data_IF_285409150583
#
_entry.id   IF_285409150583
#
_cell.length_a   1.000
_cell.length_b   1.000
_cell.length_c   1.000
_cell.angle_alpha   90.00
_cell.angle_beta   90.00
_cell.angle_gamma   90.00
#
_symmetry.space_group_name_H-M   'P 1'
#
loop_
_entity.id
_entity.type
_entity.pdbx_description
1 polymer ?
#
# COMPACT_ATOMS: atom_id res chain seq x y z
N UNK A 1 -3.16 -20.30 6.85
CA UNK A 1 -3.40 -18.85 6.21
C UNK A 1 -2.79 -18.45 5.34
N UNK A 2 -3.99 -18.24 4.29
CA UNK A 2 -2.99 -17.16 3.03
C UNK A 2 -2.60 -16.06 3.08
N UNK A 3 -1.34 -15.69 3.28
CA UNK A 3 -0.89 -14.52 3.79
C UNK A 3 -1.30 -13.17 2.78
N UNK A 4 -2.10 -12.01 3.03
CA UNK A 4 -2.45 -11.03 2.23
C UNK A 4 -1.41 -9.88 2.40
N UNK A 5 -0.97 -9.27 0.94
CA UNK A 5 -0.14 -8.27 0.35
C UNK A 5 -1.17 -6.99 0.60
N UNK A 6 -0.67 -6.17 1.38
CA UNK A 6 -1.34 -4.67 1.15
C UNK A 6 -0.52 -3.49 0.78
N UNK A 7 -0.71 -3.48 -1.21
CA UNK A 7 0.01 -2.61 -2.02
C UNK A 7 -0.93 -1.12 -1.24
N UNK A 8 0.25 0.01 -0.57
CA UNK A 8 -0.21 1.28 -1.00
C UNK A 8 0.60 2.31 -1.59
N UNK A 9 -0.60 3.09 -2.56
CA UNK A 9 0.01 3.72 -3.43
C UNK A 9 -0.63 5.20 -2.97
N UNK A 10 0.46 6.20 -3.61
CA UNK A 10 -0.11 7.53 -3.65
C UNK A 10 -1.42 7.96 -4.31
N UNK A 11 -1.28 7.89 -5.43
CA UNK A 11 -2.01 7.75 -6.55
C UNK A 11 -2.63 6.75 -7.21
N UNK A 12 -4.07 6.89 -8.00
CA UNK A 12 -4.88 5.64 -8.41
C UNK A 12 -4.36 5.37 -9.24
N UNK A 13 -3.39 5.73 -10.37
CA UNK A 13 -2.63 5.30 -11.43
C UNK A 13 -1.96 4.12 -11.00
N UNK A 14 -0.98 5.04 -10.21
CA UNK A 14 0.29 3.77 -9.27
C UNK A 14 -0.40 2.31 -8.58
N UNK A 15 -1.45 2.70 -8.35
CA UNK A 15 -2.55 1.40 -7.62
C UNK A 15 -2.91 0.32 -8.31
N UNK A 16 -3.49 0.86 -9.05
CA UNK A 16 -4.47 0.32 -10.67
C UNK A 16 -2.88 -0.51 -11.39
N UNK A 17 -1.96 -0.18 -11.71
CA UNK A 17 -0.78 -0.58 -12.48
C UNK A 17 0.09 -1.25 -11.77
N UNK A 18 -0.37 -1.39 -10.44
CA UNK A 18 0.15 -2.54 -9.27
C UNK A 18 -0.50 -3.64 -9.32
N UNK A 19 -2.15 -3.46 -9.15
CA UNK A 19 -3.12 -4.41 -8.75
C UNK A 19 -2.90 -5.22 -10.67
N UNK A 20 -2.81 -4.76 -11.41
CA UNK A 20 -3.09 -5.44 -12.81
C UNK A 20 -2.17 -6.55 -12.69
N UNK A 21 -0.91 -5.71 -12.25
CA UNK A 21 0.52 -6.95 -12.72
C UNK A 21 0.65 -8.11 -11.49
N UNK A 22 -0.18 -8.30 -10.73
CA UNK A 22 -0.73 -8.98 -9.74
C UNK A 22 -1.64 -9.83 -9.93
N UNK A 23 -2.65 -9.41 -11.07
CA UNK A 23 -3.91 -9.82 -11.41
C UNK A 23 -3.21 -10.80 -12.76
N UNK A 24 -2.36 -10.30 -13.22
CA UNK A 24 -1.90 -11.11 -14.62
C UNK A 24 -0.55 -11.81 -14.19
N UNK A 25 -0.08 -11.72 -13.21
CA UNK A 25 0.71 -12.59 -12.21
C UNK A 25 0.16 -14.18 -11.83
N UNK A 26 -1.55 -13.99 -11.73
CA UNK A 26 -2.32 -15.08 -11.26
C UNK A 26 -3.07 -14.95 -9.75
N UNK A 27 -2.54 -13.67 -9.05
CA UNK A 27 -2.70 -13.54 -7.71
C UNK A 27 -4.58 -12.90 -7.71
N UNK A 28 -5.24 -13.69 -6.75
CA UNK A 28 -6.76 -12.43 -6.23
C UNK A 28 -6.51 -11.12 -5.94
N UNK A 29 -6.71 -10.59 -6.84
CA UNK A 29 -6.30 -8.97 -6.38
C UNK A 29 -7.47 -8.14 -6.31
N UNK A 30 -7.61 -7.44 -5.47
CA UNK A 30 -8.87 -6.36 -5.57
C UNK A 30 -8.08 -4.87 -5.48
N UNK A 31 -8.36 -3.35 -5.68
CA UNK A 31 -8.63 -2.43 -5.85
C UNK A 31 -9.35 -1.75 -4.71
N UNK A 32 -9.04 -1.32 -4.10
CA UNK A 32 -9.76 0.21 -3.18
C UNK A 32 -9.34 1.40 -3.27
N UNK A 33 -9.50 2.39 -3.89
CA UNK A 33 -10.18 3.59 -3.94
C UNK A 33 -9.79 5.02 -2.94
N UNK A 34 -10.16 4.32 -1.77
CA UNK A 34 -10.05 5.19 -0.49
C UNK A 34 -9.70 4.26 0.44
N UNK A 35 -8.42 4.74 0.91
CA UNK A 35 -8.14 4.02 2.84
C UNK A 35 -8.92 3.86 3.61
N UNK A 36 -10.13 4.48 3.74
CA UNK A 36 -11.38 4.33 4.40
C UNK A 36 -12.51 3.05 4.20
N UNK A 37 -11.90 2.36 3.06
CA UNK A 37 -12.49 0.89 3.10
C UNK A 37 -11.38 -0.12 3.45
N UNK A 38 -10.17 0.29 4.13
CA UNK A 38 -9.46 -1.09 4.83
C UNK A 38 -9.78 -1.17 5.92
N UNK A 39 -10.89 -0.56 6.51
CA UNK A 39 -11.55 -0.65 7.86
C UNK A 39 -12.47 -1.66 7.89
N UNK A 40 -13.18 -2.46 6.58
CA UNK A 40 -13.82 -3.42 6.54
C UNK A 40 -13.30 -4.68 5.91
N UNK A 41 -12.07 -5.06 5.50
CA UNK A 41 -11.10 -6.05 5.02
C UNK A 41 -11.32 -7.12 5.46
N UNK A 42 -11.77 -8.19 4.61
CA UNK A 42 -11.45 -9.45 5.04
C UNK A 42 -10.47 -10.29 3.76
N UNK A 43 -9.36 -10.97 4.77
CA UNK A 43 -8.04 -11.07 4.11
C UNK A 43 -8.63 -12.33 3.30
N UNK A 44 -8.91 -12.78 3.88
CA UNK A 44 -9.78 -13.92 3.51
C UNK A 44 -10.16 -14.38 1.87
N UNK A 45 -10.51 -13.21 1.32
CA UNK A 45 -11.37 -13.12 -0.29
C UNK A 45 -10.33 -12.56 -0.93
N UNK A 46 -8.80 -12.49 -0.82
CA UNK A 46 -8.01 -11.46 -1.66
C UNK A 46 -6.41 -11.71 -1.17
N UNK A 47 -5.33 -12.48 -2.00
CA UNK A 47 -4.20 -12.40 -1.90
C UNK A 47 -3.47 -10.89 -2.04
N UNK A 48 -3.92 -10.05 -2.27
CA UNK A 48 -3.62 -8.80 -2.84
C UNK A 48 -4.66 -7.88 -2.45
N UNK A 49 -4.84 -6.52 -1.74
CA UNK A 49 -5.22 -5.72 -1.86
C UNK A 49 -4.44 -4.21 -2.46
N UNK A 50 -4.94 -3.72 -3.17
CA UNK A 50 -4.32 -2.47 -3.98
C UNK A 50 -4.62 -1.44 -3.13
N UNK A 51 -4.58 -0.27 -2.63
CA UNK A 51 -5.06 0.66 -2.32
C UNK A 51 -4.23 2.11 -2.48
N UNK A 52 -5.37 3.22 -2.99
CA UNK A 52 -4.49 4.40 -3.10
C UNK A 52 -4.92 5.54 -2.04
N UNK A 53 -3.66 6.28 -1.66
CA UNK A 53 -3.45 7.58 -0.67
C UNK A 53 -4.67 8.95 -0.95
N UNK A 54 -4.39 8.85 -2.02
CA UNK A 54 -4.69 10.34 -2.68
C UNK A 54 -3.33 11.36 -2.30
N UNK A 55 -2.35 10.87 -1.94
CA UNK A 55 -1.64 11.78 -0.96
C UNK A 55 -0.35 11.86 -1.75
N UNK A 56 0.09 11.90 -3.16
CA UNK A 56 0.53 12.73 -4.09
C UNK A 56 1.33 14.00 -3.60
N UNK A 57 0.09 15.09 -3.86
CA UNK A 57 0.26 16.45 -3.48
C UNK A 57 0.34 17.31 -2.21
N UNK A 58 -0.04 16.17 -1.31
CA UNK A 58 -0.57 16.95 0.03
C UNK A 58 0.35 17.03 1.25
N UNK A 59 2.05 17.15 0.93
CA UNK A 59 3.01 17.15 1.60
C UNK A 59 2.90 16.75 2.87
N UNK A 60 2.91 17.39 4.17
CA UNK A 60 3.32 16.21 4.97
C UNK A 60 1.88 15.34 5.69
N UNK A 61 0.79 15.85 5.22
CA UNK A 61 -0.58 14.88 5.75
C UNK A 61 0.12 13.83 5.25
N UNK A 62 0.28 13.25 3.96
CA UNK A 62 0.55 11.98 3.47
C UNK A 62 1.33 10.90 4.54
N UNK A 63 1.96 11.54 5.45
CA UNK A 63 2.36 10.89 6.89
C UNK A 63 1.33 9.77 7.54
N UNK A 64 0.08 10.99 7.68
CA UNK A 64 -0.95 10.15 8.40
C UNK A 64 -1.80 9.36 7.68
N UNK A 65 -1.48 9.39 6.78
CA UNK A 65 -2.55 8.59 5.43
C UNK A 65 -1.69 7.44 5.60
N UNK A 66 -0.73 7.72 5.14
CA UNK A 66 0.07 5.86 4.81
C UNK A 66 0.16 5.70 6.41
N UNK A 67 0.26 6.20 7.23
CA UNK A 67 0.14 5.34 8.90
C UNK A 67 -1.19 4.90 8.85
N UNK A 68 -2.14 5.10 9.18
CA UNK A 68 -3.31 5.01 9.27
C UNK A 68 -3.40 3.80 8.30
N UNK A 69 -3.55 3.85 6.79
CA UNK A 69 -3.42 2.41 6.03
C UNK A 69 -3.08 1.28 6.62
N UNK A 70 -2.12 1.43 6.86
CA UNK A 70 -0.64 0.22 7.72
C UNK A 70 -1.67 -0.43 8.82
N UNK A 71 -1.72 0.93 10.07
CA UNK A 71 -2.44 0.30 10.83
C UNK A 71 -3.58 -0.34 10.67
N UNK A 72 -4.64 0.11 9.89
CA UNK A 72 -6.01 -0.73 9.31
C UNK A 72 -5.57 -1.79 9.20
N UNK A 73 -4.49 -2.09 8.18
CA UNK A 73 -3.71 -3.07 7.63
C UNK A 73 -4.00 -4.12 8.62
N UNK A 74 -3.05 -3.83 9.60
CA UNK A 74 -2.68 -4.80 10.93
C UNK A 74 -3.72 -5.26 11.66
N UNK A 75 -4.61 -4.21 11.79
CA UNK A 75 -5.96 -4.58 12.85
C UNK A 75 -7.00 -5.46 12.04
N UNK A 76 -6.86 -6.32 10.61
CA UNK A 76 -7.27 -6.66 9.55
C UNK A 76 -6.54 -7.68 9.67
N UNK A 77 -5.06 -8.42 10.65
CA UNK A 77 -4.43 -9.21 9.85
C UNK A 77 -3.39 -9.66 8.88
N UNK A 78 -3.42 -8.07 8.05
CA UNK A 78 -2.30 -8.00 7.63
C UNK A 78 -1.32 -7.98 7.68
N UNK A 79 -0.18 -9.10 7.54
CA UNK A 79 1.15 -8.40 7.80
C UNK A 79 2.30 -8.26 6.87
N UNK A 80 1.84 -8.18 5.91
CA UNK A 80 2.78 -7.56 4.47
C UNK A 80 2.28 -6.63 3.77
N UNK A 81 2.87 -5.62 3.74
CA UNK A 81 2.92 -3.94 3.26
C UNK A 81 4.03 -3.94 2.19
N UNK A 82 3.47 -3.43 0.99
CA UNK A 82 3.92 -3.09 0.01
C UNK A 82 3.92 -1.69 -0.01
N UNK A 83 4.89 -0.23 -0.02
CA UNK A 83 4.43 0.89 -0.59
C UNK A 83 4.95 1.04 -1.78
N UNK A 84 4.09 1.53 -2.44
CA UNK A 84 4.54 2.00 -3.69
C UNK A 84 4.93 3.12 -4.06
N UNK A 85 6.03 3.87 -4.44
CA UNK A 85 6.52 4.88 -4.78
C UNK A 85 6.28 4.92 -6.46
N UNK A 86 6.25 6.28 -6.55
CA UNK A 86 6.13 7.36 -7.89
C UNK A 86 7.66 7.16 -8.70
N UNK A 87 7.67 6.33 -9.49
CA UNK A 87 9.06 6.14 -11.16
C UNK A 87 10.33 7.03 -10.88
N UNK A 88 9.13 8.42 -10.43
CA UNK A 88 9.84 9.85 -10.60
C UNK A 88 10.09 10.60 -8.85
N UNK A 89 9.48 9.97 -8.48
CA UNK A 89 9.82 10.23 -6.95
C UNK A 89 8.83 11.74 -6.75
N UNK A 90 8.13 11.63 -7.31
CA UNK A 90 7.18 12.81 -7.46
C UNK A 90 6.56 12.92 -5.64
N UNK A 91 6.26 14.20 -5.70
CA UNK A 91 4.86 14.15 -4.61
C UNK A 91 5.55 13.86 -3.37
N UNK A 92 4.56 13.21 -2.31
CA UNK A 92 4.78 13.15 -0.80
C UNK A 92 6.35 12.07 -0.29
N UNK A 93 6.53 11.58 -0.62
CA UNK A 93 7.51 10.70 -0.90
C UNK A 93 8.49 10.19 0.52
N UNK A 94 8.56 11.65 0.71
CA UNK A 94 9.31 11.40 2.18
C UNK A 94 8.39 11.13 3.25
N UNK A 95 7.17 11.82 3.37
CA UNK A 95 6.39 11.67 4.01
C UNK A 95 5.24 10.15 3.94
N UNK A 96 5.01 9.56 2.78
CA UNK A 96 4.55 8.33 2.78
C UNK A 96 5.66 7.37 3.80
N UNK A 97 7.40 7.52 3.32
CA UNK A 97 7.92 6.35 4.12
C UNK A 97 7.80 6.83 5.71
N UNK A 98 8.02 7.84 5.87
CA UNK A 98 8.23 8.15 7.72
C UNK A 98 6.43 7.92 8.35
N UNK A 99 5.42 7.84 7.47
CA UNK A 99 4.63 7.56 7.81
C UNK A 99 4.84 5.41 8.11
N UNK A 100 5.03 4.89 7.18
CA UNK A 100 5.30 3.41 6.95
C UNK A 100 6.23 3.34 8.52
N UNK A 101 7.36 4.25 8.42
CA UNK A 101 8.34 3.66 9.41
C UNK A 101 7.61 3.64 10.95
N UNK A 102 6.85 4.46 11.21
CA UNK A 102 6.07 5.15 12.31
C UNK A 102 4.94 4.00 12.66
N UNK A 103 4.12 3.79 11.58
CA UNK A 103 3.47 2.53 11.82
C UNK A 103 4.29 1.37 12.64
N UNK A 104 5.24 1.05 11.27
CA UNK A 104 5.89 -0.18 11.62
C UNK A 104 6.85 -0.03 12.95
N UNK A 105 7.52 0.86 13.63
CA UNK A 105 7.85 0.96 14.82
C UNK A 105 7.00 0.90 15.95
N UNK A 106 5.70 1.69 15.84
CA UNK A 106 4.76 1.35 16.76
C UNK A 106 4.03 -0.11 16.82
N UNK A 107 4.43 -1.02 16.00
CA UNK A 107 3.22 -2.49 16.04
C UNK A 107 4.51 -3.12 15.36
N UNK A 108 5.54 -3.29 16.06
CA UNK A 108 6.61 -4.31 15.72
C UNK A 108 6.18 -5.34 17.50
N UNK A 109 5.87 -6.39 17.13
CA UNK A 109 6.34 -7.80 16.57
C UNK A 109 4.85 -8.26 15.44
N UNK A 110 3.87 -7.23 15.41
CA UNK A 110 2.49 -7.44 14.27
C UNK A 110 3.03 -7.83 13.27
N UNK A 111 3.91 -7.00 12.24
CA UNK A 111 4.54 -6.74 10.98
C UNK A 111 4.87 -8.05 10.55
N UNK A 112 5.33 -8.14 9.51
CA UNK A 112 6.08 -9.54 9.52
C UNK A 112 7.47 -9.01 8.29
N UNK A 113 6.41 -8.05 7.53
CA UNK A 113 7.73 -7.78 6.61
C UNK A 113 7.09 -6.23 5.82
N UNK A 114 7.69 -5.18 5.66
CA UNK A 114 7.43 -4.03 4.99
C UNK A 114 8.57 -4.11 3.77
N UNK A 115 7.97 -3.56 2.73
CA UNK A 115 8.72 -3.73 1.62
C UNK A 115 8.48 -2.10 0.84
N UNK A 116 9.69 -1.34 1.07
CA UNK A 116 9.46 -0.03 0.34
C UNK A 116 9.88 -0.42 -0.96
N UNK A 117 9.63 -0.38 -2.15
CA UNK A 117 10.34 -0.74 -4.01
C UNK A 117 9.76 0.76 -4.81
N UNK A 118 10.93 1.24 -5.09
CA UNK A 118 10.52 1.89 -6.38
C UNK A 118 10.37 0.95 -7.58
N UNK A 119 9.17 0.93 -8.23
CA UNK A 119 8.80 0.51 -9.87
C UNK A 119 8.99 1.34 -10.58
N UNK A 120 9.94 1.13 -12.01
CA UNK A 120 9.94 1.92 -12.78
C UNK A 120 8.80 1.66 -13.71
N UNK A 121 8.07 2.90 -14.44
CA UNK A 121 7.05 3.12 -15.53
C UNK A 121 7.77 1.56 -16.54
N UNK A 122 6.40 0.70 -16.63
CA UNK A 122 6.47 -0.03 -17.37
C UNK A 122 6.11 1.17 -18.97
N UNK A 123 7.34 1.39 -19.55
CA UNK A 123 7.68 2.14 -20.96
C UNK A 123 7.06 0.98 -21.45
N UNK A 124 5.81 1.12 -22.28
CA UNK A 124 5.39 -0.21 -22.98
C UNK A 124 6.19 -0.32 -24.33
N UNK A 125 6.61 -1.86 -24.62
CA UNK A 125 7.10 -2.44 -25.11
C UNK A 125 5.59 -2.42 -26.75
#
# INVERSE_FOLDING_TARGET
MKETLLVIADDLTGANDTAVMFAESGFDTVLKTKVSALAQIHPDKAQVISVSTDSRAIGEKAKELTQIAISNAIQNSIGQIYLKIDSTMRGSVKYQIEGAIKAWAGLYPMLKQLFVLHIQKWEEL
#
